data_IF_782201146672
#
_entry.id   IF_782201146672
#
_cell.length_a   1.000
_cell.length_b   1.000
_cell.length_c   1.000
_cell.angle_alpha   90.00
_cell.angle_beta   90.00
_cell.angle_gamma   90.00
#
_symmetry.space_group_name_H-M   'P 1'
#
loop_
_entity.id
_entity.type
_entity.pdbx_description
1 polymer ?
#
# COMPACT_ATOMS: atom_id res chain seq x y z
N UNK A 1 29.48 5.24 3.62
CA UNK A 1 28.47 4.17 2.81
C UNK A 1 26.95 3.69 3.83
N UNK A 2 25.76 4.63 3.60
CA UNK A 2 24.42 4.30 3.89
C UNK A 2 24.13 3.37 3.66
N UNK A 3 23.37 2.26 4.26
CA UNK A 3 22.94 0.92 4.06
C UNK A 3 21.97 0.58 2.72
N UNK A 4 22.35 -0.16 1.97
CA UNK A 4 21.53 -0.82 1.13
C UNK A 4 19.81 -0.74 1.29
N UNK A 5 19.19 0.14 0.75
CA UNK A 5 17.89 0.02 0.68
C UNK A 5 16.83 -0.76 0.90
N UNK A 6 16.59 -1.50 1.90
CA UNK A 6 15.20 -2.17 1.84
C UNK A 6 13.99 -1.59 1.51
N UNK A 7 13.05 -2.40 1.06
CA UNK A 7 11.66 -1.81 0.38
C UNK A 7 11.02 -0.56 0.85
N UNK A 8 10.81 -0.36 1.82
CA UNK A 8 10.33 1.22 2.28
C UNK A 8 11.32 2.10 1.53
N UNK A 9 12.55 2.31 1.01
CA UNK A 9 13.11 3.54 0.42
C UNK A 9 13.02 3.45 -1.20
N UNK A 10 12.73 2.40 -1.43
CA UNK A 10 12.39 1.85 -3.05
C UNK A 10 10.97 2.43 -3.38
N UNK A 11 10.20 2.08 -1.72
CA UNK A 11 8.50 2.36 -2.23
C UNK A 11 8.24 4.36 -2.34
N UNK A 12 9.31 4.79 -1.91
CA UNK A 12 9.11 6.34 -1.72
C UNK A 12 10.01 6.65 -3.26
N UNK A 13 10.62 5.89 -3.90
CA UNK A 13 11.29 6.73 -5.13
C UNK A 13 10.46 5.95 -6.11
N UNK A 14 9.30 4.84 -6.21
CA UNK A 14 8.04 4.56 -7.06
C UNK A 14 6.93 5.18 -7.46
N UNK A 15 6.10 5.57 -5.70
CA UNK A 15 4.84 5.98 -5.86
C UNK A 15 4.96 7.76 -5.90
N UNK A 16 6.18 8.58 -5.82
CA UNK A 16 5.80 9.75 -6.62
C UNK A 16 5.58 10.27 -7.83
N UNK A 17 5.97 9.19 -8.50
CA UNK A 17 6.40 9.00 -9.93
C UNK A 17 4.92 8.44 -10.55
N UNK A 18 3.91 8.09 -9.80
CA UNK A 18 2.69 7.70 -10.28
C UNK A 18 1.76 8.89 -10.66
N UNK A 19 1.16 8.78 -11.60
CA UNK A 19 -0.11 9.92 -11.84
C UNK A 19 -1.22 10.00 -11.12
N UNK A 20 -1.44 10.69 -10.79
CA UNK A 20 -2.92 10.96 -10.19
C UNK A 20 -4.14 10.67 -10.80
N UNK A 21 -3.97 10.20 -12.24
CA UNK A 21 -4.83 9.76 -13.30
C UNK A 21 -4.47 8.53 -13.31
N UNK A 22 -3.85 7.46 -12.62
CA UNK A 22 -3.50 5.60 -12.62
C UNK A 22 -4.92 5.42 -12.39
N UNK A 23 -5.29 5.09 -13.45
CA UNK A 23 -6.82 4.15 -13.39
C UNK A 23 -6.58 2.64 -12.76
N UNK A 24 -5.56 2.78 -11.90
CA UNK A 24 -4.88 1.28 -11.38
C UNK A 24 -5.35 1.26 -9.84
N UNK A 25 -5.62 0.67 -9.19
CA UNK A 25 -5.99 0.14 -7.74
C UNK A 25 -3.89 -0.42 -7.14
N UNK A 26 -3.10 -0.30 -6.35
CA UNK A 26 -1.79 -0.85 -6.00
C UNK A 26 -2.50 -1.58 -4.41
N UNK A 27 -1.65 -2.42 -4.21
CA UNK A 27 -1.72 -3.28 -3.15
C UNK A 27 0.10 -3.78 -3.16
N UNK A 28 0.14 -3.18 -1.47
CA UNK A 28 1.56 -3.27 -1.17
C UNK A 28 1.95 -3.96 0.05
N UNK A 29 2.67 -5.38 -0.10
CA UNK A 29 3.15 -5.84 1.41
C UNK A 29 4.28 -5.21 1.02
N UNK A 30 4.84 -4.70 2.62
CA UNK A 30 6.21 -4.66 2.82
C UNK A 30 6.41 -5.65 4.16
N UNK A 31 7.11 -6.63 4.58
CA UNK A 31 7.75 -7.13 5.48
C UNK A 31 8.51 -5.98 6.21
N UNK A 32 7.51 -5.45 7.65
CA UNK A 32 8.13 -4.41 8.17
C UNK A 32 7.65 -4.66 10.06
N UNK A 33 8.41 -4.09 10.99
CA UNK A 33 7.28 -4.77 11.98
C UNK A 33 6.83 -3.92 12.58
N UNK A 34 5.89 -4.40 13.40
CA UNK A 34 4.43 -3.87 14.21
C UNK A 34 4.50 -2.41 14.48
N UNK A 35 3.80 -1.41 13.95
CA UNK A 35 3.90 -0.11 14.34
C UNK A 35 4.92 0.61 13.23
N UNK A 36 5.21 0.58 12.16
CA UNK A 36 5.87 1.07 11.11
C UNK A 36 4.62 1.06 10.49
N UNK A 37 3.98 0.35 9.51
CA UNK A 37 3.46 0.46 8.45
C UNK A 37 2.43 2.17 8.61
N UNK A 38 1.65 1.83 9.56
CA UNK A 38 0.92 3.05 9.87
C UNK A 38 2.11 4.79 9.24
N UNK A 39 2.92 4.95 9.75
CA UNK A 39 4.44 5.76 9.31
C UNK A 39 4.77 6.08 7.88
N UNK A 40 4.37 4.99 7.40
CA UNK A 40 4.79 4.75 6.36
C UNK A 40 4.59 5.25 4.84
N UNK A 41 2.78 4.38 5.47
CA UNK A 41 1.49 4.58 4.48
C UNK A 41 1.07 6.27 4.61
N UNK A 42 1.76 6.74 5.81
CA UNK A 42 1.12 8.53 6.03
C UNK A 42 2.36 9.15 4.92
N UNK A 43 3.57 8.81 5.31
CA UNK A 43 5.14 8.99 4.83
C UNK A 43 4.90 8.95 3.14
N UNK A 44 4.31 7.79 2.55
CA UNK A 44 4.01 7.64 1.20
C UNK A 44 2.74 8.68 0.40
N UNK A 45 1.74 8.56 1.43
CA UNK A 45 0.76 9.54 0.98
C UNK A 45 1.40 11.18 0.66
N UNK A 46 2.17 11.77 1.61
CA UNK A 46 2.43 12.94 1.72
C UNK A 46 3.56 13.35 0.45
N UNK A 47 4.11 12.28 -0.20
CA UNK A 47 5.06 12.15 -1.14
C UNK A 47 4.41 11.96 -2.58
N UNK A 48 3.22 11.32 -2.62
CA UNK A 48 3.01 10.38 -3.80
C UNK A 48 1.46 11.58 -4.52
N UNK A 49 1.07 11.67 -5.58
CA UNK A 49 0.03 11.47 -6.08
C UNK A 49 -1.60 11.25 -5.97
N UNK A 50 -1.46 9.90 -5.77
CA UNK A 50 -2.01 9.17 -5.34
C UNK A 50 -2.44 8.59 -3.77
N UNK A 51 -3.72 8.44 -3.35
CA UNK A 51 -3.88 8.09 -2.35
C UNK A 51 -2.95 6.71 -1.82
N UNK A 52 -2.46 7.08 -0.11
CA UNK A 52 -1.97 5.79 0.11
C UNK A 52 -2.17 5.76 1.69
N UNK A 53 -2.79 4.32 2.34
CA UNK A 53 -3.15 4.58 3.43
C UNK A 53 -2.88 2.85 4.10
N UNK A 54 -2.82 2.31 4.79
CA UNK A 54 -2.98 1.07 5.69
C UNK A 54 -4.27 0.26 5.16
N UNK A 55 -4.31 -0.98 4.64
CA UNK A 55 -5.46 -1.64 4.47
C UNK A 55 -6.19 -2.14 5.78
N UNK A 56 -7.63 -1.81 4.76
CA UNK A 56 -8.68 -2.38 5.81
C UNK A 56 -9.25 -3.72 5.16
N UNK A 57 -9.89 -4.49 6.28
CA UNK A 57 -10.51 -5.49 5.58
C UNK A 57 -11.94 -5.78 4.95
N UNK A 58 -11.93 -5.99 3.52
CA UNK A 58 -13.37 -5.98 3.11
C UNK A 58 -13.00 -4.32 1.95
N UNK A 59 -12.23 -4.13 2.26
CA UNK A 59 -12.26 -2.51 1.60
C UNK A 59 -11.77 -2.72 -0.10
N UNK A 60 -12.41 -1.99 -1.15
CA UNK A 60 -12.60 -2.03 -2.35
C UNK A 60 -11.15 -1.56 -3.03
N UNK A 61 -10.27 -2.45 -3.74
CA UNK A 61 -9.24 -1.86 -4.10
C UNK A 61 -9.65 -1.23 -5.56
N UNK A 62 -9.37 0.16 -5.57
CA UNK A 62 -9.77 1.31 -6.06
C UNK A 62 -8.88 2.50 -7.17
N UNK A 63 -9.00 2.56 -7.78
CA UNK A 63 -8.16 3.78 -9.25
C UNK A 63 -7.45 4.64 -8.09
N UNK A 64 -6.66 4.76 -8.27
CA UNK A 64 -5.56 5.74 -7.79
C UNK A 64 -5.21 6.14 -6.02
N UNK A 65 -5.42 4.54 -5.69
CA UNK A 65 -5.46 3.98 -4.64
C UNK A 65 -4.06 2.90 -4.02
N UNK A 66 -3.45 3.44 -3.32
CA UNK A 66 -2.70 2.29 -2.52
C UNK A 66 -2.42 1.85 -1.45
N UNK A 67 -2.96 0.43 -1.33
CA UNK A 67 -3.34 -0.18 0.02
C UNK A 67 -1.94 -0.61 0.49
N UNK A 68 -1.48 -0.63 1.61
CA UNK A 68 -0.50 -1.06 2.29
C UNK A 68 -0.81 -1.92 3.45
N UNK A 69 -0.20 -3.05 3.58
CA UNK A 69 -0.89 -4.25 4.46
C UNK A 69 -0.65 -3.70 6.02
N UNK A 70 -1.46 -4.02 7.04
CA UNK A 70 -0.65 -3.86 8.11
C UNK A 70 0.48 -4.74 8.17
N UNK A 71 1.28 -4.53 9.59
CA UNK A 71 1.72 -5.72 10.17
C UNK A 71 1.29 -6.81 10.56
N UNK A 72 1.79 -8.26 11.01
CA UNK A 72 1.02 -9.41 11.35
C UNK A 72 -0.16 -9.62 11.01
N UNK A 73 -0.09 -9.48 9.59
CA UNK A 73 -1.92 -10.08 8.33
C UNK A 73 -1.19 -10.36 7.65
N UNK A 74 -2.08 -11.46 6.85
CA UNK A 74 -1.90 -11.70 5.57
C UNK A 74 -3.09 -10.88 4.55
N UNK A 75 -2.40 -10.21 3.97
CA UNK A 75 -3.45 -9.59 2.85
C UNK A 75 -3.48 -10.22 1.55
N UNK A 76 -5.00 -10.64 1.14
CA UNK A 76 -4.86 -11.40 0.06
C UNK A 76 -6.20 -10.38 -0.89
N UNK A 77 -6.44 -11.02 -2.38
CA UNK A 77 -7.19 -10.23 -2.88
C UNK A 77 -8.03 -10.83 -3.21
N UNK A 78 -9.36 -10.69 -3.34
CA UNK A 78 -10.56 -11.38 -3.50
C UNK A 78 -11.23 -10.72 -4.43
N UNK A 79 -12.20 -11.66 -5.78
CA UNK A 79 -13.07 -11.23 -6.15
C UNK A 79 -14.59 -10.74 -5.69
N UNK A 80 -15.64 -10.17 -5.51
CA UNK A 80 -16.63 -10.24 -4.97
C UNK A 80 -17.99 -9.07 -5.58
N UNK A 81 -18.56 -9.91 -6.17
CA UNK A 81 -19.82 -8.80 -7.13
C UNK A 81 -19.25 -8.18 -8.50
N UNK A 82 -17.86 -8.66 -8.74
CA UNK A 82 -17.16 -8.30 -10.08
C UNK A 82 -16.20 -7.02 -9.84
N UNK A 83 -15.69 -6.48 -8.48
CA UNK A 83 -14.65 -6.22 -7.46
C UNK A 83 -13.47 -6.63 -6.88
N UNK A 84 -12.81 -5.68 -6.93
CA UNK A 84 -11.72 -6.67 -6.31
C UNK A 84 -11.49 -6.16 -5.08
N UNK A 85 -11.46 -6.55 -4.42
CA UNK A 85 -11.40 -6.40 -2.41
C UNK A 85 -10.02 -6.81 -1.83
N UNK A 86 -9.61 -6.19 -0.72
CA UNK A 86 -8.72 -6.67 0.28
C UNK A 86 -8.96 -7.24 1.31
N UNK A 87 -8.77 -8.67 1.74
CA UNK A 87 -8.77 -9.39 2.58
C UNK A 87 -7.48 -9.26 3.85
N UNK A 88 -7.96 -9.10 4.60
CA UNK A 88 -7.24 -8.95 6.01
C UNK A 88 -7.29 -10.72 6.58
N UNK A 89 -6.28 -11.45 6.65
CA UNK A 89 -6.50 -12.82 7.88
C UNK A 89 -5.31 -12.83 8.65
N UNK A 90 -5.29 -12.92 9.86
CA UNK A 90 -4.21 -13.67 10.96
C UNK A 90 -2.84 -14.45 10.02
#
# INVERSE_FOLDING_TARGET
MPALGCGPAALQTVLPNLPKTLEAGIVIVQHIAAGFTRPLAERLNGLSQITVREAQDGEPITAGVALLSPADVHLTVERTDGQLIARLSP
#
